data_IF_125911267014
#
_entry.id   IF_125911267014
#
_cell.length_a   1.000
_cell.length_b   1.000
_cell.length_c   1.000
_cell.angle_alpha   90.00
_cell.angle_beta   90.00
_cell.angle_gamma   90.00
#
_symmetry.space_group_name_H-M   'P 1'
#
loop_
_entity.id
_entity.type
_entity.pdbx_description
1 polymer ?
#
# COMPACT_ATOMS: atom_id res chain seq x y z
N UNK A 1 -0.30 -5.85 -35.15
CA UNK A 1 -0.09 -6.71 -34.10
C UNK A 1 0.21 -8.20 -34.30
N UNK A 2 -0.04 -8.70 -33.28
CA UNK A 2 0.15 -10.19 -33.14
C UNK A 2 -0.93 -11.19 -32.44
N UNK A 3 -1.55 -10.53 -32.23
CA UNK A 3 -2.79 -10.61 -31.27
C UNK A 3 -4.15 -9.99 -31.72
N UNK A 4 -5.10 -10.07 -32.68
CA UNK A 4 -6.48 -9.65 -32.06
C UNK A 4 -7.18 -9.02 -31.17
N UNK A 5 -6.59 -8.83 -30.01
CA UNK A 5 -6.82 -8.58 -28.38
C UNK A 5 -5.86 -7.32 -28.06
N UNK A 6 -6.45 -6.57 -27.16
CA UNK A 6 -4.98 -5.84 -27.05
C UNK A 6 -4.76 -6.40 -25.33
N UNK A 7 -3.66 -6.59 -24.94
CA UNK A 7 -3.16 -6.95 -24.12
C UNK A 7 -2.34 -5.85 -23.04
N UNK A 8 -2.47 -6.42 -21.85
CA UNK A 8 -2.21 -5.31 -20.72
C UNK A 8 -0.82 -5.60 -19.69
N UNK A 9 0.22 -6.67 -20.17
CA UNK A 9 1.39 -6.83 -20.10
C UNK A 9 1.71 -8.46 -20.23
N UNK A 10 2.66 -8.71 -19.61
CA UNK A 10 3.20 -9.95 -19.46
C UNK A 10 2.92 -11.17 -18.11
N UNK A 11 2.59 -12.22 -18.07
CA UNK A 11 2.63 -13.14 -17.14
C UNK A 11 3.89 -14.04 -17.20
N UNK A 12 4.89 -13.98 -16.55
CA UNK A 12 6.26 -14.91 -16.40
C UNK A 12 6.15 -15.93 -15.08
N UNK A 13 5.76 -17.10 -16.05
CA UNK A 13 5.44 -18.42 -14.46
C UNK A 13 6.96 -19.53 -15.05
N UNK A 14 7.12 -19.93 -13.64
CA UNK A 14 8.22 -20.96 -13.49
C UNK A 14 7.85 -22.31 -14.08
N UNK A 15 8.74 -22.94 -15.16
CA UNK A 15 7.97 -23.86 -16.14
C UNK A 15 8.46 -25.18 -15.19
N UNK A 16 8.79 -25.21 -14.41
CA UNK A 16 9.61 -26.55 -13.81
C UNK A 16 8.49 -27.05 -12.69
N UNK A 17 7.95 -26.48 -11.76
CA UNK A 17 7.14 -26.46 -10.78
C UNK A 17 5.84 -26.66 -11.50
N UNK A 18 4.89 -27.18 -10.69
CA UNK A 18 3.57 -27.49 -11.14
C UNK A 18 2.77 -26.16 -10.62
N UNK A 19 1.49 -24.92 -11.09
CA UNK A 19 0.39 -24.45 -11.04
C UNK A 19 0.24 -24.48 -9.29
N UNK A 20 1.08 -23.38 -8.78
CA UNK A 20 0.97 -23.02 -7.20
C UNK A 20 1.61 -24.15 -6.76
N UNK A 21 2.77 -24.39 -7.13
CA UNK A 21 3.31 -25.38 -6.04
C UNK A 21 4.75 -24.46 -5.97
N UNK A 22 5.53 -25.16 -4.84
CA UNK A 22 6.89 -25.01 -4.48
C UNK A 22 7.88 -25.70 -5.16
N UNK A 23 7.89 -26.81 -5.92
CA UNK A 23 8.95 -27.48 -6.11
C UNK A 23 9.04 -28.07 -7.37
N UNK A 24 9.64 -29.09 -7.61
CA UNK A 24 9.69 -29.80 -9.44
C UNK A 24 8.51 -31.04 -8.82
N UNK A 25 7.55 -30.85 -9.96
CA UNK A 25 6.22 -31.74 -10.10
C UNK A 25 5.72 -31.83 -9.04
N UNK A 26 5.64 -30.67 -7.88
CA UNK A 26 4.36 -30.67 -7.44
C UNK A 26 3.64 -29.49 -7.85
N UNK A 27 2.15 -29.65 -7.37
CA UNK A 27 1.13 -28.60 -7.52
C UNK A 27 0.54 -28.12 -6.23
N UNK A 28 0.23 -26.96 -6.43
CA UNK A 28 -0.15 -26.08 -5.48
C UNK A 28 -1.97 -26.70 -5.10
N UNK A 29 -2.83 -26.31 -4.32
CA UNK A 29 -3.68 -26.73 -3.48
C UNK A 29 -4.73 -26.43 -4.50
N UNK A 30 -5.65 -27.18 -4.69
CA UNK A 30 -7.00 -26.45 -5.43
C UNK A 30 -7.76 -25.64 -5.06
N UNK A 31 -7.44 -24.70 -3.93
CA UNK A 31 -8.21 -23.02 -3.39
C UNK A 31 -6.80 -21.90 -4.30
N UNK A 32 -7.42 -21.06 -4.52
CA UNK A 32 -7.11 -19.91 -5.12
C UNK A 32 -6.37 -19.21 -3.82
N UNK A 33 -4.75 -19.37 -3.91
CA UNK A 33 -4.03 -19.14 -3.22
C UNK A 33 -3.30 -18.11 -4.27
N UNK A 34 -2.22 -17.03 -3.95
CA UNK A 34 -0.84 -16.30 -4.41
C UNK A 34 0.14 -17.28 -4.45
N UNK A 35 0.85 -17.60 -5.28
CA UNK A 35 1.53 -17.97 -6.04
C UNK A 35 2.89 -17.03 -6.39
N UNK A 36 3.87 -17.58 -5.43
CA UNK A 36 5.31 -16.52 -5.65
C UNK A 36 6.16 -16.54 -6.48
N UNK A 37 5.88 -17.45 -7.48
CA UNK A 37 6.71 -18.27 -8.58
C UNK A 37 5.69 -17.53 -10.56
N UNK A 38 5.20 -16.75 -10.03
CA UNK A 38 4.16 -16.17 -11.63
C UNK A 38 4.36 -14.76 -10.87
N UNK A 39 5.02 -14.07 -11.53
CA UNK A 39 5.19 -12.33 -12.00
C UNK A 39 4.31 -12.24 -12.90
N UNK A 40 3.74 -10.59 -12.92
CA UNK A 40 2.76 -10.00 -13.76
C UNK A 40 3.62 -8.80 -14.33
N UNK A 41 3.71 -8.49 -15.23
CA UNK A 41 4.59 -7.29 -15.75
C UNK A 41 3.09 -6.27 -16.40
N UNK A 42 3.57 -5.13 -15.74
CA UNK A 42 2.53 -4.13 -16.89
C UNK A 42 3.35 -3.19 -17.33
N UNK A 43 3.08 -2.72 -18.51
CA UNK A 43 3.66 -1.34 -19.04
C UNK A 43 3.31 -0.37 -17.96
N UNK A 44 4.07 1.11 -17.27
CA UNK A 44 4.17 1.59 -16.65
C UNK A 44 2.74 2.22 -16.23
N UNK A 45 1.75 3.16 -17.99
CA UNK A 45 0.92 3.34 -18.04
C UNK A 45 -0.40 2.40 -17.34
N UNK A 46 -0.24 0.86 -17.89
CA UNK A 46 -1.03 0.31 -16.76
C UNK A 46 -1.27 0.04 -15.33
N UNK A 47 -0.17 0.89 -14.78
CA UNK A 47 0.02 0.19 -13.04
C UNK A 47 -1.27 1.62 -12.86
N UNK A 48 -2.14 0.62 -12.21
CA UNK A 48 -3.54 1.36 -11.69
C UNK A 48 -4.00 1.15 -10.34
N UNK A 49 -4.51 1.48 -9.59
CA UNK A 49 -5.06 1.51 -7.84
C UNK A 49 -7.07 1.97 -7.79
N UNK A 50 -7.51 0.77 -7.60
CA UNK A 50 -8.61 0.81 -7.67
C UNK A 50 -8.74 1.11 -6.04
N UNK A 51 -9.72 2.42 -5.75
CA UNK A 51 -9.73 2.73 -4.62
C UNK A 51 -11.45 3.49 -4.46
N UNK A 52 -11.98 3.21 -3.52
CA UNK A 52 -13.05 3.67 -2.59
C UNK A 52 -12.92 5.07 -2.70
N UNK A 53 -13.47 6.00 -3.56
CA UNK A 53 -14.00 7.11 -3.34
C UNK A 53 -14.84 7.92 -2.30
N UNK A 54 -14.35 8.82 -1.22
CA UNK A 54 -15.43 9.41 -0.55
C UNK A 54 -15.12 10.90 -0.78
N UNK A 55 -16.42 11.48 -0.73
CA UNK A 55 -16.30 13.06 -1.22
C UNK A 55 -16.21 13.89 0.02
N UNK A 56 -15.49 14.75 -0.06
CA UNK A 56 -15.19 15.73 1.57
C UNK A 56 -16.60 16.64 1.78
N UNK A 57 -17.53 16.66 2.55
CA UNK A 57 -18.56 16.88 2.77
C UNK A 57 -18.48 18.44 3.87
N UNK A 58 -19.11 19.10 3.82
CA UNK A 58 -20.23 20.68 4.70
C UNK A 58 -21.09 20.38 4.92
N UNK A 59 -21.18 19.90 6.24
CA UNK A 59 -22.79 20.33 6.57
C UNK A 59 -23.75 18.57 6.16
N UNK A 60 -23.07 17.91 5.29
CA UNK A 60 -23.50 17.09 4.98
C UNK A 60 -23.93 16.77 3.50
N UNK A 61 -23.26 17.86 2.74
CA UNK A 61 -23.26 18.43 1.34
C UNK A 61 -22.15 18.43 0.59
N UNK A 62 -21.93 18.34 -0.48
CA UNK A 62 -20.59 17.76 -1.49
C UNK A 62 -20.16 19.31 -1.79
N UNK A 63 -18.83 19.53 -1.25
CA UNK A 63 -17.92 20.59 -1.38
C UNK A 63 -17.59 20.47 -2.96
N UNK A 64 -18.67 21.48 -3.71
CA UNK A 64 -17.87 22.12 -4.99
C UNK A 64 -16.85 23.65 -4.66
N UNK A 65 -15.97 23.38 -5.73
CA UNK A 65 -14.97 24.31 -5.84
C UNK A 65 -14.94 24.54 -7.72
N UNK A 66 -15.33 26.18 -7.44
CA UNK A 66 -15.42 27.15 -8.75
C UNK A 66 -13.75 27.05 -9.09
N UNK A 67 -13.29 26.36 -10.42
CA UNK A 67 -11.83 26.97 -11.06
C UNK A 67 -12.12 27.62 -12.09
N UNK A 68 -11.44 28.70 -12.55
CA UNK A 68 -11.13 29.32 -13.90
C UNK A 68 -10.08 28.55 -14.46
N UNK A 69 -10.59 28.00 -15.87
CA UNK A 69 -9.50 27.89 -16.90
C UNK A 69 -8.88 28.82 -17.86
N UNK A 70 -7.41 28.89 -18.23
CA UNK A 70 -7.19 29.97 -19.00
C UNK A 70 -7.82 29.22 -20.40
N UNK A 71 -7.89 30.55 -20.89
CA UNK A 71 -8.59 30.64 -22.46
C UNK A 71 -9.95 30.37 -22.96
N UNK A 72 -11.15 30.61 -21.49
CA UNK A 72 -12.46 30.27 -21.36
C UNK A 72 -12.76 31.48 -21.14
N UNK A 73 -13.96 32.00 -21.92
CA UNK A 73 -14.42 32.96 -21.22
C UNK A 73 -15.27 33.22 -19.63
N UNK A 74 -15.38 34.01 -18.76
CA UNK A 74 -15.72 34.49 -17.53
C UNK A 74 -17.80 33.74 -17.56
N UNK A 75 -18.10 33.26 -18.52
CA UNK A 75 -19.30 32.53 -18.13
C UNK A 75 -19.00 31.30 -18.48
N UNK A 76 -18.14 30.53 -18.33
CA UNK A 76 -17.90 28.59 -18.04
C UNK A 76 -16.84 28.69 -16.84
N UNK A 77 -17.36 29.17 -16.04
CA UNK A 77 -16.69 28.75 -14.83
C UNK A 77 -16.78 26.85 -14.56
N UNK A 78 -15.95 26.82 -14.72
CA UNK A 78 -15.70 24.85 -14.65
C UNK A 78 -15.67 24.70 -13.19
N UNK A 79 -16.40 23.79 -12.16
CA UNK A 79 -16.12 23.38 -10.77
C UNK A 79 -15.79 21.63 -11.00
N UNK A 80 -15.17 21.73 -9.65
CA UNK A 80 -14.63 20.44 -9.19
C UNK A 80 -14.69 20.13 -7.82
N UNK A 81 -14.83 18.76 -7.73
CA UNK A 81 -15.21 18.06 -6.05
C UNK A 81 -13.60 17.57 -5.62
N UNK A 82 -13.10 17.99 -4.30
CA UNK A 82 -12.32 17.41 -3.75
C UNK A 82 -12.62 16.26 -3.40
N UNK A 83 -11.84 14.77 -3.09
CA UNK A 83 -12.37 13.27 -3.12
C UNK A 83 -11.05 13.15 -2.14
N UNK A 84 -11.38 11.78 -1.28
CA UNK A 84 -10.16 11.11 -0.64
C UNK A 84 -10.05 9.78 -1.28
N UNK A 85 -9.21 9.08 -1.61
CA UNK A 85 -9.01 8.12 -2.39
C UNK A 85 -8.90 7.07 -0.81
N UNK A 86 -9.76 6.04 -0.68
CA UNK A 86 -9.10 5.13 0.44
C UNK A 86 -9.13 3.68 0.09
N UNK A 87 -8.27 2.85 0.92
CA UNK A 87 -7.54 2.04 0.41
C UNK A 87 -8.26 0.85 1.64
N UNK A 88 -8.70 -0.73 1.77
CA UNK A 88 -9.14 -1.68 2.34
C UNK A 88 -7.26 -1.73 3.51
N UNK A 89 -7.90 -1.72 4.87
CA UNK A 89 -6.68 -1.88 6.01
C UNK A 89 -6.80 -2.52 6.93
N UNK A 90 -6.65 -3.27 7.66
CA UNK A 90 -6.48 -4.15 8.94
C UNK A 90 -5.05 -4.32 9.24
N UNK A 91 -5.21 -3.77 10.52
CA UNK A 91 -3.88 -3.16 11.33
C UNK A 91 -2.82 -4.48 11.95
N UNK A 92 -3.53 -5.76 11.98
CA UNK A 92 -3.22 -6.85 12.13
C UNK A 92 -2.55 -7.42 11.48
N UNK A 93 -2.89 -7.17 9.87
CA UNK A 93 -2.57 -7.42 8.88
C UNK A 93 -1.23 -6.77 8.28
N UNK A 94 -1.41 -5.61 8.13
CA UNK A 94 -0.51 -4.67 7.58
C UNK A 94 0.56 -3.59 8.26
N UNK A 95 0.67 -3.93 9.57
CA UNK A 95 0.91 -2.88 10.30
C UNK A 95 0.77 -1.40 10.58
N UNK A 96 1.52 -0.55 11.37
CA UNK A 96 1.12 0.75 11.64
C UNK A 96 1.46 1.05 10.09
N UNK A 97 0.59 2.48 9.45
CA UNK A 97 0.31 3.03 8.66
C UNK A 97 1.83 4.22 8.02
N UNK A 98 1.69 4.92 9.18
CA UNK A 98 3.08 5.72 9.49
C UNK A 98 3.70 5.89 11.09
N UNK A 99 4.07 4.71 11.48
CA UNK A 99 4.88 4.56 13.12
C UNK A 99 5.42 5.55 13.54
N UNK A 100 6.30 6.12 12.41
CA UNK A 100 7.30 6.93 13.16
C UNK A 100 6.75 8.25 13.67
N UNK A 101 5.60 8.61 12.94
CA UNK A 101 4.99 9.85 12.86
C UNK A 101 3.72 9.73 13.93
N UNK A 102 2.77 8.92 13.99
CA UNK A 102 2.50 8.13 15.43
C UNK A 102 3.14 8.50 16.30
N UNK A 103 4.02 8.10 16.30
CA UNK A 103 4.94 8.29 17.96
C UNK A 103 5.39 9.68 18.31
N UNK A 104 5.73 10.53 17.03
CA UNK A 104 6.17 12.04 17.18
C UNK A 104 5.29 13.33 17.53
N UNK A 105 3.57 12.55 17.21
CA UNK A 105 2.79 13.58 17.37
C UNK A 105 1.77 12.94 18.50
N UNK A 106 2.15 12.29 19.14
CA UNK A 106 1.86 11.08 20.07
C UNK A 106 0.36 10.72 19.93
N UNK A 107 -0.13 10.22 18.62
CA UNK A 107 -1.08 10.01 18.17
C UNK A 107 -1.28 8.25 18.11
N UNK A 108 -0.23 7.81 19.28
CA UNK A 108 -0.64 6.00 19.36
C UNK A 108 -1.49 5.11 19.10
N UNK A 109 -2.31 4.73 18.61
CA UNK A 109 -3.15 3.80 19.15
C UNK A 109 -4.13 3.53 20.53
N UNK A 110 -5.13 3.68 20.94
CA UNK A 110 -4.82 2.96 22.41
C UNK A 110 -6.02 1.62 21.80
N UNK A 111 -4.10 0.79 22.80
CA UNK A 111 -4.66 -0.74 22.64
C UNK A 111 -5.41 -1.02 23.62
N UNK A 112 -6.71 -0.29 24.28
CA UNK A 112 -7.10 -0.66 25.54
C UNK A 112 -8.60 -1.39 24.14
N UNK A 113 -9.10 -0.71 23.22
CA UNK A 113 -10.32 -1.08 22.45
C UNK A 113 -9.60 -2.45 21.42
N UNK A 114 -9.54 -3.86 22.05
CA UNK A 114 -8.86 -4.52 21.41
C UNK A 114 -10.61 -4.84 19.88
N UNK A 115 -11.12 -4.93 19.82
CA UNK A 115 -12.45 -4.64 19.05
C UNK A 115 -12.08 -4.29 17.69
N UNK A 116 -11.26 -3.20 17.72
CA UNK A 116 -11.40 -2.44 16.60
C UNK A 116 -9.68 -2.38 15.68
N UNK A 117 -8.81 -2.98 16.12
CA UNK A 117 -7.89 -3.29 15.59
C UNK A 117 -7.40 -4.76 14.32
N UNK A 118 -8.49 -5.54 14.61
CA UNK A 118 -9.01 -6.57 14.03
C UNK A 118 -10.10 -6.42 12.32
N UNK A 119 -10.41 -5.72 12.57
CA UNK A 119 -11.51 -4.93 11.56
C UNK A 119 -11.11 -4.26 10.50
N UNK A 120 -11.09 -4.89 8.87
CA UNK A 120 -10.87 -4.61 7.96
C UNK A 120 -11.56 -3.17 7.45
N UNK A 121 -10.88 -2.04 7.36
CA UNK A 121 -11.92 -0.88 7.44
C UNK A 121 -10.77 -0.23 5.78
N UNK A 122 -11.60 1.07 5.60
CA UNK A 122 -11.09 2.29 4.50
C UNK A 122 -10.56 2.97 5.38
N UNK A 123 -9.03 3.19 5.10
CA UNK A 123 -8.09 4.36 5.03
C UNK A 123 -7.81 5.17 4.32
N UNK A 124 -7.56 5.93 4.53
CA UNK A 124 -6.81 7.35 3.27
C UNK A 124 -5.52 7.01 2.90
N UNK A 125 -5.11 6.74 1.69
CA UNK A 125 -4.31 6.56 1.24
C UNK A 125 -3.12 7.34 1.52
N UNK A 126 -1.97 6.83 2.12
CA UNK A 126 -0.59 7.78 2.80
C UNK A 126 0.51 6.75 2.28
N UNK A 127 1.27 6.84 1.09
CA UNK A 127 2.18 5.55 0.62
C UNK A 127 3.45 6.60 0.99
N UNK A 128 3.87 5.16 1.21
CA UNK A 128 5.65 5.28 2.31
C UNK A 128 6.54 5.00 1.58
N UNK A 129 6.69 5.11 -0.28
CA UNK A 129 7.78 4.84 -0.59
C UNK A 129 6.87 4.94 -2.14
N UNK A 130 7.44 5.89 -2.93
CA UNK A 130 7.50 7.22 -1.79
C UNK A 130 7.10 8.10 -0.87
N UNK A 131 7.27 8.63 0.09
CA UNK A 131 6.12 9.08 1.17
C UNK A 131 5.55 10.50 0.52
N UNK A 132 4.22 10.22 0.33
CA UNK A 132 3.30 11.54 0.39
C UNK A 132 1.93 11.36 0.73
N UNK A 133 1.80 12.46 2.10
CA UNK A 133 1.14 12.27 3.13
C UNK A 133 -0.41 12.70 2.41
N UNK A 134 -0.49 13.29 0.91
CA UNK A 134 -1.74 14.33 0.44
C UNK A 134 -2.19 13.24 -0.82
N UNK A 135 -0.90 11.94 -1.34
CA UNK A 135 -1.52 11.02 -2.24
C UNK A 135 -2.54 10.77 -2.36
N UNK A 136 -3.20 10.61 -1.26
CA UNK A 136 -4.68 10.06 -0.94
C UNK A 136 -5.91 11.14 -1.38
N UNK A 137 -5.36 12.71 -1.68
CA UNK A 137 -6.11 13.43 -1.84
C UNK A 137 -6.36 14.08 -3.73
N UNK A 138 -7.55 13.86 -3.97
CA UNK A 138 -7.72 14.27 -5.73
C UNK A 138 -8.62 15.29 -5.68
N UNK A 139 -8.42 16.12 -6.67
CA UNK A 139 -9.41 17.03 -7.67
C UNK A 139 -10.15 16.28 -8.65
N UNK A 140 -11.29 15.90 -8.83
CA UNK A 140 -12.43 15.78 -10.18
C UNK A 140 -12.89 16.83 -10.82
N UNK A 141 -12.93 16.99 -11.61
CA UNK A 141 -13.27 18.06 -12.60
C UNK A 141 -14.73 17.92 -13.04
N UNK A 142 -15.76 18.39 -12.30
CA UNK A 142 -17.34 18.31 -12.84
C UNK A 142 -17.66 18.51 -13.99
N UNK A 143 -18.69 17.85 -14.67
CA UNK A 143 -19.32 17.67 -16.10
C UNK A 143 -20.66 17.59 -15.98
N UNK A 144 -20.63 18.34 -17.12
CA UNK A 144 -22.90 18.18 -17.26
C UNK A 144 -22.82 16.71 -17.88
N UNK A 145 -23.81 16.33 -16.89
CA UNK A 145 -24.65 14.93 -17.63
C UNK A 145 -25.75 15.25 -18.85
N UNK A 146 -26.37 14.00 -19.51
CA UNK A 146 -27.34 14.60 -20.45
C UNK A 146 -28.82 15.14 -19.73
N UNK A 147 -29.15 15.34 -18.34
CA UNK A 147 -29.62 15.96 -17.55
C UNK A 147 -29.27 17.55 -17.13
N UNK A 148 -27.85 18.06 -17.69
CA UNK A 148 -27.34 19.42 -16.86
C UNK A 148 -27.26 19.53 -15.94
N UNK A 149 -27.36 18.27 -14.88
CA UNK A 149 -26.72 18.06 -13.81
C UNK A 149 -25.03 17.83 -13.82
N UNK A 150 -24.19 18.39 -12.87
CA UNK A 150 -22.78 18.64 -12.79
C UNK A 150 -22.37 17.10 -11.95
N UNK A 151 -21.55 16.09 -12.85
CA UNK A 151 -21.04 14.61 -12.46
C UNK A 151 -19.91 14.49 -12.33
N UNK A 152 -18.80 13.63 -12.02
CA UNK A 152 -17.87 13.56 -11.58
C UNK A 152 -17.82 11.92 -12.52
N UNK A 153 -16.92 12.29 -13.98
CA UNK A 153 -17.36 11.00 -14.75
C UNK A 153 -15.61 10.60 -14.72
N UNK A 154 -15.66 9.07 -15.22
CA UNK A 154 -14.34 8.69 -15.26
C UNK A 154 -13.87 8.23 -16.58
N UNK A 155 -12.93 8.08 -17.63
CA UNK A 155 -12.69 8.60 -18.85
C UNK A 155 -12.64 7.45 -19.81
N UNK A 156 -13.79 6.23 -19.01
CA UNK A 156 -15.13 5.97 -20.07
C UNK A 156 -16.50 6.26 -19.93
N UNK A 157 -16.62 7.23 -19.74
CA UNK A 157 -17.47 7.96 -19.77
C UNK A 157 -18.91 7.53 -19.00
N UNK A 158 -18.21 6.71 -17.73
CA UNK A 158 -19.17 6.18 -16.55
C UNK A 158 -19.36 7.49 -15.45
N UNK A 159 -20.76 7.57 -15.04
CA UNK A 159 -20.39 8.61 -13.79
C UNK A 159 -20.10 8.00 -12.38
N UNK A 160 -19.44 8.74 -11.65
CA UNK A 160 -19.23 7.66 -10.76
C UNK A 160 -19.65 9.02 -9.00
N UNK A 161 -19.65 8.59 -8.19
CA UNK A 161 -20.47 9.03 -6.83
C UNK A 161 -19.74 8.74 -5.30
N UNK A 162 -19.91 9.56 -4.48
CA UNK A 162 -19.63 9.01 -2.97
C UNK A 162 -19.42 7.80 -2.92
N UNK A 163 -19.07 6.77 -2.18
CA UNK A 163 -18.98 5.88 -1.98
C UNK A 163 -18.86 4.71 -3.22
N UNK A 164 -18.04 5.23 -4.41
CA UNK A 164 -18.01 4.15 -5.32
C UNK A 164 -16.49 3.74 -5.54
N UNK A 165 -16.11 2.81 -5.89
CA UNK A 165 -14.99 2.16 -6.19
C UNK A 165 -14.74 2.09 -7.70
N UNK A 166 -13.37 3.17 -8.02
CA UNK A 166 -12.58 3.50 -8.85
C UNK A 166 -11.46 2.95 -9.45
N UNK A 167 -11.21 3.01 -10.68
CA UNK A 167 -9.66 2.97 -11.00
C UNK A 167 -9.52 4.01 -11.69
N UNK A 168 -7.95 4.52 -11.09
CA UNK A 168 -7.15 5.34 -10.93
C UNK A 168 -5.96 5.45 -11.88
N UNK A 169 -5.32 5.90 -12.59
CA UNK A 169 -3.98 5.96 -12.72
C UNK A 169 -3.68 7.28 -12.73
N UNK A 170 -1.90 7.41 -12.54
CA UNK A 170 -1.31 8.30 -11.95
C UNK A 170 -0.54 9.09 -12.70
N UNK A 171 -0.74 10.56 -12.94
CA UNK A 171 0.20 11.06 -13.83
C UNK A 171 0.99 11.81 -13.36
N UNK A 172 2.18 11.93 -13.54
CA UNK A 172 3.45 12.66 -12.80
C UNK A 172 3.38 13.71 -13.48
N UNK A 173 2.80 14.52 -14.26
CA UNK A 173 3.30 15.66 -15.28
C UNK A 173 2.16 17.02 -14.63
N UNK A 174 0.75 16.29 -14.03
CA UNK A 174 -0.33 16.75 -13.85
C UNK A 174 0.48 17.84 -12.22
N UNK A 175 -0.59 18.62 -11.78
CA UNK A 175 -0.48 19.56 -10.45
C UNK A 175 -0.79 18.39 -9.32
N UNK A 176 -0.35 18.81 -8.39
CA UNK A 176 -0.25 17.39 -7.18
C UNK A 176 -1.42 16.77 -6.69
N UNK A 177 -2.70 17.48 -6.50
CA UNK A 177 -3.98 16.81 -6.45
C UNK A 177 -4.66 16.83 -7.73
N UNK A 178 -4.28 16.55 -8.71
CA UNK A 178 -5.03 16.70 -10.48
C UNK A 178 -4.47 15.49 -11.25
N UNK A 179 -3.11 14.89 -10.34
CA UNK A 179 -2.51 13.51 -10.60
C UNK A 179 -3.25 12.48 -10.98
N UNK A 180 -4.23 11.97 -9.68
CA UNK A 180 -5.07 10.21 -10.01
C UNK A 180 -6.28 11.08 -11.45
N UNK A 181 -6.20 10.13 -12.14
CA UNK A 181 -7.59 10.07 -12.94
C UNK A 181 -8.02 9.11 -13.12
N UNK A 182 -9.67 9.38 -12.85
CA UNK A 182 -10.38 8.09 -12.82
C UNK A 182 -10.40 7.40 -14.53
N UNK A 183 -10.24 6.19 -14.26
CA UNK A 183 -9.98 5.62 -15.66
C UNK A 183 -11.19 5.10 -16.20
N UNK A 184 -12.14 4.23 -15.31
CA UNK A 184 -13.37 3.48 -14.72
C UNK A 184 -14.06 2.96 -13.70
N UNK A 185 -15.49 3.28 -13.29
CA UNK A 185 -16.09 2.30 -12.31
C UNK A 185 -15.93 0.74 -12.34
N UNK A 186 -15.39 0.65 -10.96
CA UNK A 186 -15.62 -1.02 -10.65
C UNK A 186 -16.60 -1.14 -10.06
N UNK A 187 -17.88 -1.55 -11.25
CA UNK A 187 -19.73 -1.72 -10.83
C UNK A 187 -19.43 -2.83 -9.94
N UNK A 188 -18.45 -4.11 -10.16
CA UNK A 188 -18.70 -5.55 -9.56
C UNK A 188 -17.87 -5.10 -8.30
N UNK A 189 -17.14 -4.21 -7.79
CA UNK A 189 -16.78 -4.37 -6.36
C UNK A 189 -18.16 -3.69 -5.41
N UNK A 190 -17.89 -1.93 -6.21
CA UNK A 190 -18.94 -1.39 -5.88
C UNK A 190 -20.02 -2.05 -5.43
N UNK A 191 -20.75 -2.90 -6.76
CA UNK A 191 -22.55 -3.47 -6.01
C UNK A 191 -21.87 -4.70 -4.78
N UNK A 192 -20.68 -5.26 -5.00
CA UNK A 192 -20.50 -6.57 -3.65
C UNK A 192 -20.22 -5.33 -2.28
N UNK A 193 -19.76 -4.30 -1.74
CA UNK A 193 -19.87 -3.74 -1.13
C UNK A 193 -20.63 -2.84 -0.61
N UNK A 194 -21.58 -2.57 -2.02
CA UNK A 194 -22.81 -2.13 -1.22
C UNK A 194 -24.10 -2.79 -0.93
N UNK A 195 -24.14 -3.88 -1.40
CA UNK A 195 -24.82 -4.88 -0.76
C UNK A 195 -23.89 -5.84 0.61
N UNK A 196 -22.85 -5.43 1.01
CA UNK A 196 -22.61 -6.25 1.99
C UNK A 196 -22.24 -7.24 1.59
N UNK A 197 -21.83 -7.78 0.97
CA UNK A 197 -21.11 -9.23 0.27
C UNK A 197 -20.08 -9.11 0.79
N UNK A 198 -18.96 -8.63 0.63
CA UNK A 198 -17.53 -8.68 0.59
C UNK A 198 -17.48 -7.04 1.50
N UNK A 199 -16.36 -7.04 2.30
CA UNK A 199 -15.68 -5.85 2.85
C UNK A 199 -14.56 -5.38 1.54
N UNK A 200 -15.10 -4.86 0.57
CA UNK A 200 -14.34 -4.59 -0.64
C UNK A 200 -14.37 -3.40 -0.77
N UNK A 201 -13.00 -2.70 -0.43
CA UNK A 201 -12.68 -1.67 -0.24
C UNK A 201 -11.79 -0.50 -1.47
N UNK A 202 -11.90 -0.93 -2.70
CA UNK A 202 -11.02 -1.12 -4.05
C UNK A 202 -9.16 -2.19 -3.66
N UNK A 203 -8.24 -1.84 -4.25
CA UNK A 203 -6.76 -2.46 -3.27
C UNK A 203 -6.87 -2.49 -1.71
N UNK A 204 -6.73 -3.45 -2.00
CA UNK A 204 -5.69 -3.69 0.06
C UNK A 204 -4.63 -2.83 0.28
N UNK A 205 -4.13 -2.21 0.81
CA UNK A 205 -3.49 -1.34 1.21
C UNK A 205 -2.12 -1.42 0.70
N UNK A 206 -1.63 -2.59 0.99
CA UNK A 206 0.17 -3.23 0.57
C UNK A 206 0.26 -3.52 -0.73
N UNK A 207 -1.68 -3.89 -1.53
CA UNK A 207 -1.41 -3.78 -3.24
C UNK A 207 -1.14 -2.56 -3.53
N UNK A 208 -2.09 -1.49 -3.09
CA UNK A 208 -2.21 -0.02 -3.28
C UNK A 208 -0.75 0.36 -3.46
N UNK A 209 0.30 0.50 -1.87
CA UNK A 209 1.73 0.77 -1.59
C UNK A 209 2.49 -0.21 -3.06
N UNK A 210 2.26 -1.38 -3.40
CA UNK A 210 3.00 -2.45 -4.42
C UNK A 210 2.93 -1.61 -5.98
N UNK A 211 1.80 -1.20 -6.06
CA UNK A 211 1.53 -0.11 -7.07
C UNK A 211 1.98 0.86 -7.03
N UNK A 212 2.22 1.77 -5.99
CA UNK A 212 2.40 3.04 -6.10
C UNK A 212 3.87 3.25 -6.16
N UNK A 213 4.27 2.11 -5.80
CA UNK A 213 6.46 1.78 -5.76
C UNK A 213 6.41 1.69 -7.30
N UNK A 214 5.73 0.60 -7.96
CA UNK A 214 5.58 0.32 -9.45
C UNK A 214 5.49 1.65 -10.26
N UNK A 215 4.36 2.87 -9.94
CA UNK A 215 4.51 3.72 -10.38
C UNK A 215 5.64 5.01 -10.57
N UNK A 216 6.21 4.86 -9.31
CA UNK A 216 7.14 5.97 -9.17
C UNK A 216 8.57 5.05 -9.74
N UNK A 217 8.63 3.71 -9.74
CA UNK A 217 9.80 3.20 -10.14
C UNK A 217 9.59 2.06 -11.38
N UNK A 218 8.99 2.14 -12.51
CA UNK A 218 8.47 1.49 -12.92
C UNK A 218 9.83 0.21 -13.95
N UNK A 219 9.91 -0.86 -14.01
CA UNK A 219 10.11 -1.35 -14.50
C UNK A 219 9.73 -1.79 -16.43
N UNK A 220 11.09 -0.56 -17.80
CA UNK A 220 10.63 0.02 -18.59
C UNK A 220 10.23 -1.83 -19.14
N UNK A 221 9.88 -1.68 -20.72
CA UNK A 221 9.81 -2.55 -21.65
C UNK A 221 11.50 -2.91 -22.14
N UNK A 222 12.43 -1.80 -22.51
CA UNK A 222 13.71 -2.28 -22.34
C UNK A 222 14.77 -2.99 -21.28
N UNK A 223 13.98 -2.94 -20.04
CA UNK A 223 14.54 -3.60 -19.67
C UNK A 223 14.36 -5.58 -19.24
N UNK A 224 12.70 -5.34 -19.66
CA UNK A 224 12.02 -6.51 -20.05
C UNK A 224 12.76 -7.63 -21.15
N UNK A 225 12.58 -6.84 -22.26
CA UNK A 225 13.25 -7.34 -23.84
C UNK A 225 14.80 -7.09 -23.94
N UNK A 226 15.80 -6.75 -23.57
CA UNK A 226 16.93 -6.53 -23.32
C UNK A 226 17.53 -7.14 -22.06
N UNK A 227 17.07 -7.28 -20.72
CA UNK A 227 18.38 -7.24 -19.51
C UNK A 227 18.87 -6.14 -19.56
N UNK A 228 18.79 -4.80 -20.01
CA UNK A 228 20.10 -3.76 -19.44
C UNK A 228 19.23 -2.74 -18.96
N UNK A 229 19.46 -1.88 -17.94
CA UNK A 229 18.98 -1.16 -17.10
C UNK A 229 18.61 -2.04 -15.71
N UNK A 230 18.52 -3.44 -16.08
CA UNK A 230 18.21 -3.74 -14.02
C UNK A 230 19.41 -2.67 -13.59
N UNK A 231 18.55 -1.80 -12.91
CA UNK A 231 19.20 -1.21 -11.71
C UNK A 231 19.55 -2.21 -10.62
N UNK A 232 20.95 -2.08 -10.88
CA UNK A 232 22.10 -3.00 -10.07
C UNK A 232 21.24 -2.81 -8.81
N UNK A 233 20.40 -4.35 -8.26
CA UNK A 233 20.09 -4.64 -7.07
C UNK A 233 21.44 -4.02 -6.87
N UNK A 234 20.82 -2.73 -5.70
CA UNK A 234 21.68 -2.70 -4.70
C UNK A 234 22.07 -3.90 -3.95
N UNK A 235 22.58 -4.75 -4.15
CA UNK A 235 22.70 -5.51 -3.10
C UNK A 235 23.66 -4.46 -1.72
N UNK A 236 22.52 -4.86 -1.02
CA UNK A 236 22.48 -3.72 0.29
C UNK A 236 23.59 -4.25 0.55
N UNK A 237 24.56 -3.57 0.66
CA UNK A 237 26.22 -4.38 1.56
C UNK A 237 26.48 -3.97 2.72
N UNK A 238 24.50 -3.57 3.40
CA UNK A 238 24.34 -3.41 4.73
C UNK A 238 23.25 -5.16 4.72
N UNK A 239 23.73 -5.78 4.31
CA UNK A 239 23.46 -7.14 5.04
C UNK A 239 24.07 -7.61 5.91
N UNK A 240 23.88 -6.47 7.14
CA UNK A 240 24.91 -6.81 8.24
C UNK A 240 24.46 -8.52 9.29
N UNK A 241 23.63 -8.85 9.12
CA UNK A 241 23.27 -10.02 9.74
C UNK A 241 23.20 -11.19 8.74
N UNK A 242 24.11 -11.38 8.11
CA UNK A 242 24.33 -12.83 7.07
C UNK A 242 23.99 -14.05 8.20
N UNK A 243 23.00 -14.98 8.15
CA UNK A 243 22.69 -15.82 8.86
C UNK A 243 23.26 -17.17 8.55
N UNK A 244 24.34 -17.42 9.03
CA UNK A 244 25.42 -18.65 8.70
C UNK A 244 24.62 -19.54 9.89
N UNK A 245 23.36 -20.54 8.71
CA UNK A 245 23.09 -21.08 9.84
C UNK A 245 23.72 -22.10 9.85
N UNK A 246 23.88 -22.86 11.81
CA UNK A 246 24.90 -23.45 12.62
C UNK A 246 25.78 -23.21 13.43
N UNK A 247 26.44 -22.32 13.67
CA UNK A 247 27.22 -21.84 14.04
C UNK A 247 27.26 -22.31 16.14
N UNK A 248 27.68 -23.86 16.77
CA UNK A 248 27.09 -24.09 17.55
C UNK A 248 28.28 -23.55 18.47
N UNK A 249 29.54 -23.17 18.17
CA UNK A 249 30.91 -22.16 18.56
C UNK A 249 30.61 -21.30 19.28
N UNK A 250 29.31 -20.36 18.82
CA UNK A 250 28.78 -19.17 19.51
C UNK A 250 27.50 -19.48 19.97
N UNK A 251 27.09 -19.97 20.55
CA UNK A 251 26.02 -20.30 21.02
C UNK A 251 25.99 -20.03 22.69
N UNK A 252 26.98 -20.48 23.01
CA UNK A 252 27.03 -20.00 24.89
C UNK A 252 27.04 -17.94 24.91
N UNK A 253 27.51 -17.75 24.01
CA UNK A 253 27.95 -16.24 23.52
C UNK A 253 26.63 -15.76 23.47
N UNK A 254 25.89 -16.40 22.67
CA UNK A 254 24.81 -15.78 22.00
C UNK A 254 23.69 -15.88 23.61
N UNK A 255 23.37 -16.85 24.42
CA UNK A 255 23.12 -17.22 25.46
C UNK A 255 22.87 -16.31 26.41
N UNK A 256 24.35 -15.63 27.08
CA UNK A 256 24.91 -14.73 28.22
C UNK A 256 24.19 -13.40 26.85
N UNK A 257 24.71 -12.79 25.84
CA UNK A 257 23.81 -11.54 25.30
C UNK A 257 22.03 -11.72 25.52
N UNK A 258 21.71 -12.34 24.94
CA UNK A 258 20.11 -12.77 25.38
C UNK A 258 20.14 -12.14 26.98
N UNK A 259 20.47 -13.46 27.78
CA UNK A 259 20.71 -13.02 29.47
C UNK A 259 20.58 -11.82 30.08
N UNK A 260 21.46 -11.11 29.41
CA UNK A 260 21.77 -9.47 29.53
C UNK A 260 20.94 -8.89 29.33
N UNK A 261 20.51 -8.68 27.62
CA UNK A 261 19.81 -8.01 27.27
C UNK A 261 18.26 -7.96 27.90
N UNK A 262 18.07 -8.99 27.97
CA UNK A 262 16.52 -9.70 28.85
C UNK A 262 16.21 -8.71 30.25
N UNK A 263 17.79 -8.76 30.69
CA UNK A 263 17.60 -8.06 32.32
C UNK A 263 17.67 -6.22 32.09
N UNK A 264 17.97 -6.24 31.38
CA UNK A 264 18.52 -4.41 30.94
C UNK A 264 16.70 -4.03 30.51
N UNK A 265 16.10 -4.47 29.40
CA UNK A 265 15.04 -4.60 29.29
C UNK A 265 13.81 -4.33 30.08
N UNK A 266 14.17 -5.16 31.39
CA UNK A 266 13.10 -5.53 32.90
C UNK A 266 13.76 -4.63 33.51
N UNK A 267 14.97 -4.11 33.63
CA UNK A 267 15.64 -3.43 34.48
C UNK A 267 14.95 -1.65 34.37
N UNK A 268 14.58 -1.49 33.04
CA UNK A 268 14.38 0.16 32.67
C UNK A 268 12.85 0.07 32.08
N UNK A 269 11.97 -0.83 32.47
CA UNK A 269 10.98 -0.48 31.96
C UNK A 269 9.69 -1.65 33.01
N UNK A 270 8.79 -0.90 32.87
CA UNK A 270 7.47 -1.56 33.71
C UNK A 270 6.37 -1.85 32.32
N UNK A 271 5.75 -3.07 32.90
CA UNK A 271 4.46 -3.35 32.27
C UNK A 271 3.85 -2.33 31.21
N UNK A 272 3.42 -2.43 30.24
CA UNK A 272 2.41 -1.54 29.71
C UNK A 272 3.05 -0.50 29.06
N UNK A 273 4.78 0.19 29.61
CA UNK A 273 5.34 1.09 29.17
C UNK A 273 5.64 0.85 27.39
N UNK A 274 6.03 2.14 26.45
CA UNK A 274 6.53 2.01 25.51
C UNK A 274 7.88 1.96 25.44
N UNK A 275 8.62 1.33 23.97
CA UNK A 275 10.08 1.30 23.85
C UNK A 275 10.50 1.90 22.90
N UNK A 276 11.26 2.08 22.40
CA UNK A 276 12.07 2.80 20.96
C UNK A 276 13.14 1.76 21.06
N UNK A 277 13.19 1.60 19.81
CA UNK A 277 14.61 0.40 19.99
C UNK A 277 15.46 0.88 18.73
N UNK A 278 16.44 1.78 18.74
CA UNK A 278 17.49 2.51 17.66
C UNK A 278 18.26 1.71 16.34
N UNK A 279 17.82 0.48 16.79
CA UNK A 279 19.25 -0.54 16.17
C UNK A 279 18.25 -1.95 16.00
N UNK A 280 16.94 -2.30 16.44
CA UNK A 280 16.59 -3.30 16.02
C UNK A 280 16.80 -4.42 15.48
N UNK A 281 17.68 -4.29 14.29
CA UNK A 281 18.34 -5.60 13.41
C UNK A 281 16.67 -6.25 12.84
N UNK A 282 16.99 -7.32 13.10
CA UNK A 282 15.44 -8.59 12.66
C UNK A 282 14.86 -8.80 13.51
N UNK A 283 14.80 -8.04 14.35
CA UNK A 283 13.78 -8.23 15.66
C UNK A 283 14.07 -9.19 16.89
N UNK A 284 15.59 -9.36 16.99
CA UNK A 284 16.37 -10.61 17.94
C UNK A 284 15.54 -10.03 19.23
N UNK A 285 15.48 -9.17 19.55
CA UNK A 285 14.69 -8.71 20.74
C UNK A 285 13.09 -9.34 21.13
N UNK A 286 12.58 -9.19 19.99
CA UNK A 286 10.97 -9.52 20.37
C UNK A 286 10.23 -10.22 21.25
N UNK A 287 11.27 -11.21 21.75
CA UNK A 287 10.86 -12.30 22.69
C UNK A 287 10.85 -11.55 24.06
N UNK A 288 12.05 -10.94 24.46
CA UNK A 288 12.48 -9.98 25.51
C UNK A 288 11.59 -8.79 25.56
N UNK A 289 11.26 -8.02 24.70
CA UNK A 289 9.53 -6.86 24.62
C UNK A 289 8.65 -7.90 25.02
N UNK A 290 7.94 -8.95 24.70
CA UNK A 290 7.13 -9.68 25.00
C UNK A 290 6.87 -10.25 26.24
N UNK A 291 7.98 -10.65 26.81
CA UNK A 291 8.73 -11.20 28.31
C UNK A 291 8.28 -9.93 29.21
N UNK A 292 8.44 -8.69 28.49
CA UNK A 292 8.78 -7.25 29.66
C UNK A 292 7.21 -6.43 29.76
N UNK A 293 6.18 -7.75 28.62
CA UNK A 293 4.76 -6.77 28.95
C UNK A 293 4.91 -5.56 28.35
N UNK A 294 5.32 -5.07 27.34
CA UNK A 294 5.51 -3.85 26.93
C UNK A 294 4.10 -3.39 26.21
N UNK A 295 3.34 -2.07 25.96
CA UNK A 295 1.96 -1.73 25.44
C UNK A 295 2.89 -1.78 23.82
N UNK A 296 3.99 -1.29 23.49
CA UNK A 296 4.43 -0.68 22.51
C UNK A 296 5.38 -0.90 22.25
N UNK A 297 6.13 -1.14 21.04
CA UNK A 297 7.55 -1.00 20.35
C UNK A 297 7.62 -0.67 18.72
N UNK A 298 8.82 0.43 19.10
CA UNK A 298 8.91 0.89 17.71
C UNK A 298 10.40 0.44 17.64
N UNK A 299 10.55 -0.21 16.61
CA UNK A 299 12.41 -0.78 15.92
C UNK A 299 12.25 0.13 14.64
N UNK A 300 13.14 0.82 14.82
CA UNK A 300 14.00 1.68 14.13
C UNK A 300 15.31 0.76 13.39
N UNK A 301 15.93 0.86 12.23
CA UNK A 301 17.54 0.32 11.87
C UNK A 301 17.46 0.67 10.20
N UNK A 302 18.66 1.32 10.48
CA UNK A 302 19.26 1.66 9.17
C UNK A 302 19.32 0.68 8.11
N UNK A 303 19.15 -0.62 7.93
CA UNK A 303 19.01 -1.41 6.82
C UNK A 303 17.40 -1.75 6.62
N UNK A 304 17.24 -1.39 5.68
CA UNK A 304 15.87 -1.86 4.54
C UNK A 304 15.39 -3.56 5.19
N UNK A 305 16.82 -3.98 4.55
CA UNK A 305 16.21 -5.56 4.55
C UNK A 305 16.04 -6.22 5.88
N UNK A 306 16.57 -5.64 7.24
CA UNK A 306 16.27 -6.05 8.34
C UNK A 306 14.85 -5.53 8.49
N UNK A 307 14.00 -4.54 8.30
CA UNK A 307 13.07 -4.26 8.51
C UNK A 307 11.63 -4.77 7.65
N UNK A 308 12.68 -5.39 6.35
CA UNK A 308 11.44 -6.14 5.55
C UNK A 308 11.36 -7.46 5.17
N UNK A 309 12.69 -8.11 5.39
CA UNK A 309 13.14 -9.43 5.10
C UNK A 309 12.96 -10.30 6.55
N UNK A 310 12.17 -10.39 7.15
CA UNK A 310 12.28 -11.35 8.57
C UNK A 310 12.04 -12.71 8.76
#
# INVERSE_FOLDING_TARGET
GLFEYETDGLIFTQTTFGVGGDGIGKTGPLKKVPWDYSFKWKPPEFNTIDFLVVTKKKNGDDIITPIFQDGKSYTDLSQYKTIELRCGYNQKRHGYINPCQDVYEDELPDYGDKEDESQYKPVLFVPTKPYDPEAGICNIMLKRDDTGVMKMFAEDGEVFEDNTIVEFKYEMDREKRWRWVPIRVRNDKTTELKQGITLNYGNAYHVAQSNWKSIHNPIGEDTITTGFNISSIEVDEDVYYNRIVNSKKTRGLRCFHNYIKSILIKSVSNKGDTLIDYACGKGGDFSKWTDARLSFVLGIDQSSDNIENR
#
